data_IF_666710643163
#
_entry.id   IF_666710643163
#
_cell.length_a   1.000
_cell.length_b   1.000
_cell.length_c   1.000
_cell.angle_alpha   90.00
_cell.angle_beta   90.00
_cell.angle_gamma   90.00
#
_symmetry.space_group_name_H-M   'P 1'
#
loop_
_entity.id
_entity.type
_entity.pdbx_description
1 polymer ?
#
# COMPACT_ATOMS: atom_id res chain seq x y z
N UNK A 1 10.47 37.60 -8.11
CA UNK A 1 9.35 37.04 -8.02
C UNK A 1 9.51 36.87 -6.10
N UNK A 2 8.33 37.18 -5.51
CA UNK A 2 8.96 36.85 -4.27
C UNK A 2 7.43 36.12 -4.03
N UNK A 3 8.01 34.99 -3.31
CA UNK A 3 7.25 33.93 -2.66
C UNK A 3 6.21 34.25 -1.86
N UNK A 4 6.66 34.98 -0.79
CA UNK A 4 5.33 35.07 0.09
C UNK A 4 3.87 35.98 -0.33
N UNK A 5 3.90 36.58 -1.77
CA UNK A 5 2.32 36.59 -2.23
C UNK A 5 1.78 35.23 -2.76
N UNK A 6 2.24 34.44 -2.34
CA UNK A 6 1.24 33.07 -2.86
C UNK A 6 0.37 32.84 -1.71
N UNK A 7 -1.08 32.88 -1.83
CA UNK A 7 -1.97 32.32 -1.31
C UNK A 7 -1.61 31.06 -0.68
N UNK A 8 -1.41 29.82 -1.60
CA UNK A 8 -0.63 28.81 -1.22
C UNK A 8 0.25 28.58 -0.73
N UNK A 9 1.54 29.62 -0.06
CA UNK A 9 2.12 29.59 0.82
C UNK A 9 2.06 28.52 2.28
N UNK A 10 1.17 28.63 2.80
CA UNK A 10 0.75 27.76 3.77
C UNK A 10 0.59 26.44 3.11
N UNK A 11 1.89 25.74 3.39
CA UNK A 11 1.54 24.24 3.75
C UNK A 11 0.67 23.80 4.74
N UNK A 12 -0.58 24.21 4.71
CA UNK A 12 -1.45 23.31 5.31
C UNK A 12 -1.77 22.04 4.41
N UNK A 13 -0.47 21.01 5.31
CA UNK A 13 -0.96 19.59 5.43
C UNK A 13 -2.22 19.50 5.17
N UNK A 14 -3.02 19.54 4.11
CA UNK A 14 -4.43 18.51 3.97
C UNK A 14 -4.21 16.98 4.80
N UNK A 15 -4.56 17.11 6.14
CA UNK A 15 -4.33 15.63 6.47
C UNK A 15 -4.76 14.71 5.11
N UNK A 16 -3.90 13.61 4.78
CA UNK A 16 -3.91 12.33 3.61
C UNK A 16 -5.66 11.42 4.24
N UNK A 17 -6.29 12.14 3.81
CA UNK A 17 -7.72 11.80 4.65
C UNK A 17 -7.40 10.28 4.38
N UNK A 18 -7.33 9.00 4.97
CA UNK A 18 -7.37 7.57 4.67
C UNK A 18 -8.10 7.19 3.37
N UNK A 19 -7.38 6.08 2.43
CA UNK A 19 -8.01 5.29 1.40
C UNK A 19 -8.53 4.56 1.90
N UNK A 20 -8.77 3.77 1.37
CA UNK A 20 -9.96 2.17 1.26
C UNK A 20 -10.23 1.47 0.08
N UNK A 21 -9.73 0.57 -0.07
CA UNK A 21 -10.08 -0.36 -1.24
C UNK A 21 -11.05 -1.56 -0.57
N UNK A 22 -12.04 -2.17 -1.68
CA UNK A 22 -12.69 -3.03 -1.73
C UNK A 22 -12.40 -3.96 -2.61
N UNK A 23 -11.80 -4.83 -2.70
CA UNK A 23 -11.22 -5.73 -4.00
C UNK A 23 -12.44 -6.95 -4.29
N UNK A 24 -13.40 -7.34 -3.53
CA UNK A 24 -14.45 -7.66 -3.94
C UNK A 24 -15.25 -6.85 -4.89
N UNK A 25 -15.65 -5.87 -4.33
CA UNK A 25 -16.67 -5.05 -5.32
C UNK A 25 -16.02 -3.88 -6.31
N UNK A 26 -13.95 -3.94 -6.14
CA UNK A 26 -13.63 -3.00 -6.64
C UNK A 26 -13.89 -1.50 -7.03
N UNK A 27 -14.63 -1.29 -5.44
CA UNK A 27 -14.53 0.04 -5.08
C UNK A 27 -13.38 0.62 -4.35
N UNK A 28 -13.09 1.98 -4.90
CA UNK A 28 -12.00 2.88 -3.60
C UNK A 28 -12.91 3.93 -3.55
N UNK A 29 -12.67 4.38 -2.05
CA UNK A 29 -13.44 5.33 -1.20
C UNK A 29 -12.46 5.80 -0.35
N UNK A 30 -12.78 7.11 -0.15
CA UNK A 30 -12.23 7.86 1.51
C UNK A 30 -13.14 7.75 2.66
N UNK A 31 -12.43 7.50 3.53
CA UNK A 31 -13.18 7.31 4.75
C UNK A 31 -12.62 8.62 5.91
N UNK A 32 -13.38 9.42 6.99
CA UNK A 32 -13.14 9.95 7.78
C UNK A 32 -12.69 9.64 8.86
N UNK A 33 -12.03 9.42 9.40
CA UNK A 33 -11.53 8.75 10.75
C UNK A 33 -12.34 9.12 11.93
N UNK A 34 -12.49 8.51 13.10
CA UNK A 34 -13.90 8.69 13.82
C UNK A 34 -13.20 10.15 15.01
N UNK A 35 -11.90 9.88 14.79
CA UNK A 35 -10.88 10.85 15.49
C UNK A 35 -11.41 12.19 14.85
N UNK A 36 -11.40 12.37 13.90
CA UNK A 36 -11.86 13.61 13.21
C UNK A 36 -13.08 14.26 13.23
N UNK A 37 -14.03 13.28 13.30
CA UNK A 37 -15.41 13.76 13.78
C UNK A 37 -15.63 14.14 15.26
N UNK A 38 -15.28 12.93 16.31
CA UNK A 38 -15.76 13.15 17.27
C UNK A 38 -13.84 12.64 18.26
N UNK A 39 -13.31 13.80 18.44
CA UNK A 39 -11.91 13.55 19.39
C UNK A 39 -12.18 12.52 20.28
N UNK A 40 -12.75 12.24 21.31
CA UNK A 40 -13.38 11.29 22.18
C UNK A 40 -13.79 9.73 21.86
N UNK A 41 -13.97 9.56 20.61
CA UNK A 41 -14.54 8.50 19.73
C UNK A 41 -13.22 7.80 19.32
N UNK A 42 -12.84 6.37 19.82
CA UNK A 42 -11.36 6.05 19.41
C UNK A 42 -11.78 4.62 18.93
N UNK A 43 -13.00 3.95 19.10
CA UNK A 43 -12.84 2.86 18.53
C UNK A 43 -13.16 3.18 17.31
N UNK A 44 -12.63 2.86 16.00
CA UNK A 44 -12.71 2.21 14.58
C UNK A 44 -12.78 0.96 14.38
N UNK A 45 -14.20 0.76 13.52
CA UNK A 45 -14.48 -0.78 13.38
C UNK A 45 -13.88 -0.29 11.81
N UNK A 46 -13.41 -1.85 11.92
CA UNK A 46 -12.84 -1.87 10.47
C UNK A 46 -13.61 -1.62 9.65
N UNK A 47 -12.93 -1.07 8.69
CA UNK A 47 -13.49 -0.33 7.42
C UNK A 47 -14.38 -1.18 6.97
N UNK A 48 -15.64 -1.04 6.34
CA UNK A 48 -16.63 -1.77 5.46
C UNK A 48 -17.00 -0.61 4.44
N UNK A 49 -17.26 -1.44 2.88
CA UNK A 49 -16.97 -0.80 2.17
C UNK A 49 -18.94 -0.20 1.67
N UNK A 50 -18.98 0.92 1.60
CA UNK A 50 -20.36 1.59 1.59
C UNK A 50 -21.33 0.79 0.46
N UNK A 51 -20.71 0.67 -0.87
CA UNK A 51 -21.43 -0.65 -1.63
C UNK A 51 -21.90 -2.23 -1.73
N UNK A 52 -20.84 -2.73 -0.83
CA UNK A 52 -21.33 -4.68 -0.82
C UNK A 52 -21.43 -5.04 0.91
N UNK A 53 -20.43 -3.74 1.96
CA UNK A 53 -20.68 -4.22 2.88
C UNK A 53 -19.50 -4.81 3.35
N UNK A 54 -18.80 -5.69 3.14
CA UNK A 54 -17.67 -6.36 3.02
C UNK A 54 -16.34 -5.41 3.37
N UNK A 55 -15.59 -6.01 3.85
CA UNK A 55 -14.29 -5.68 4.85
C UNK A 55 -13.38 -4.74 3.94
N UNK A 56 -12.89 -3.99 3.85
CA UNK A 56 -12.31 -3.38 3.05
C UNK A 56 -10.78 -2.90 3.44
N UNK A 57 -9.54 -2.52 3.06
CA UNK A 57 -7.96 -2.45 3.22
C UNK A 57 -8.13 -0.74 3.08
N UNK A 58 -6.88 0.03 3.89
CA UNK A 58 -6.22 0.69 3.82
C UNK A 58 -5.30 0.61 2.77
N UNK A 59 -5.22 1.82 1.92
CA UNK A 59 -4.74 1.53 0.35
C UNK A 59 -3.75 3.08 0.75
N UNK A 60 -2.15 3.06 0.39
CA UNK A 60 -1.53 4.75 0.29
C UNK A 60 -2.14 5.42 -0.38
N UNK A 61 -1.27 6.63 -0.28
CA UNK A 61 -2.01 8.29 -0.23
C UNK A 61 -2.40 8.36 -1.97
N UNK A 62 -0.97 7.73 -2.27
CA UNK A 62 -0.74 7.57 -3.78
C UNK A 62 -1.67 6.54 -4.72
N UNK A 63 -1.83 5.54 -3.97
CA UNK A 63 -2.44 4.35 -4.84
C UNK A 63 -3.42 4.72 -6.05
N UNK A 64 -3.22 5.11 -7.08
CA UNK A 64 -4.47 5.25 -8.67
C UNK A 64 -5.01 3.91 -8.25
N UNK A 65 -6.30 3.39 -8.33
CA UNK A 65 -6.70 2.46 -8.51
C UNK A 65 -7.53 1.94 -10.15
N UNK A 66 -7.47 0.59 -10.59
CA UNK A 66 -8.04 0.79 -11.81
C UNK A 66 -9.30 0.99 -12.45
N UNK A 67 -9.82 1.21 -13.49
CA UNK A 67 -11.02 1.30 -13.70
C UNK A 67 -12.01 -0.47 -12.84
N UNK A 68 -13.09 0.15 -12.79
CA UNK A 68 -13.67 -0.97 -11.98
C UNK A 68 -14.28 -2.20 -13.11
N UNK A 69 -14.54 -1.65 -14.33
CA UNK A 69 -14.21 -2.95 -15.22
C UNK A 69 -12.67 -3.57 -15.79
N UNK A 70 -11.84 -2.97 -15.26
CA UNK A 70 -10.49 -3.67 -15.73
C UNK A 70 -10.31 -4.66 -15.11
N UNK A 71 -10.92 -6.02 -15.21
CA UNK A 71 -10.96 -7.24 -14.65
C UNK A 71 -9.65 -8.00 -14.53
N UNK A 72 -8.32 -7.26 -15.48
CA UNK A 72 -6.88 -7.92 -15.73
C UNK A 72 -6.14 -7.24 -15.09
N UNK A 73 -6.17 -6.03 -14.39
CA UNK A 73 -5.59 -5.01 -13.81
C UNK A 73 -6.05 -5.34 -12.00
N UNK A 74 -7.29 -5.45 -11.89
CA UNK A 74 -7.93 -5.79 -10.67
C UNK A 74 -7.17 -7.15 -9.97
N UNK A 75 -6.72 -7.68 -11.28
CA UNK A 75 -5.87 -9.60 -10.50
C UNK A 75 -5.18 -9.21 -9.96
N UNK A 76 -4.24 -8.26 -10.36
CA UNK A 76 -3.14 -8.03 -9.81
C UNK A 76 -3.34 -6.94 -8.56
N UNK A 77 -4.53 -6.69 -8.67
CA UNK A 77 -4.86 -5.96 -7.38
C UNK A 77 -5.31 -6.56 -5.95
N UNK A 78 -5.57 -7.68 -6.35
CA UNK A 78 -5.73 -8.82 -5.91
C UNK A 78 -4.77 -10.01 -5.43
N UNK A 79 -3.70 -9.91 -6.03
CA UNK A 79 -2.58 -10.76 -5.27
C UNK A 79 -1.50 -9.46 -4.61
N UNK A 80 -2.10 -8.42 -4.98
CA UNK A 80 -1.04 -7.19 -4.16
C UNK A 80 -2.13 -7.20 -2.70
N UNK A 81 -3.01 -7.57 -2.63
CA UNK A 81 -4.19 -7.47 -1.89
C UNK A 81 -3.65 -8.58 -0.77
N UNK A 82 -3.95 -9.46 -0.98
CA UNK A 82 -3.57 -10.87 -0.48
C UNK A 82 -1.69 -10.66 0.36
N UNK A 83 -0.87 -10.37 -0.52
CA UNK A 83 0.30 -9.97 -0.19
C UNK A 83 0.99 -8.69 1.08
N UNK A 84 -0.52 -8.08 1.19
CA UNK A 84 -0.53 -7.18 2.08
C UNK A 84 0.50 -5.63 1.60
N UNK A 85 0.28 -5.49 0.18
CA UNK A 85 1.62 -4.87 -0.68
C UNK A 85 0.42 -3.39 -1.12
N UNK A 86 -0.43 -3.38 -0.96
CA UNK A 86 -1.20 -2.07 -1.72
C UNK A 86 -0.87 -1.19 -0.66
N UNK A 87 -0.64 -1.00 0.68
CA UNK A 87 -0.25 0.05 1.41
C UNK A 87 1.14 0.50 0.62
N UNK A 88 1.99 -0.38 0.29
CA UNK A 88 3.55 0.02 -0.09
C UNK A 88 3.26 1.00 -1.41
N UNK A 89 2.65 0.47 -2.20
CA UNK A 89 2.57 1.16 -3.76
C UNK A 89 2.24 2.57 -3.64
N UNK A 90 1.71 3.31 -2.66
CA UNK A 90 1.22 4.68 -2.44
C UNK A 90 1.91 5.48 -1.45
N UNK A 91 3.04 4.99 -1.05
CA UNK A 91 4.19 5.44 -0.82
C UNK A 91 5.96 5.69 -1.21
N UNK A 92 5.99 4.36 -2.13
CA UNK A 92 7.30 4.42 -2.91
C UNK A 92 7.71 4.83 -4.27
N UNK A 93 6.24 5.68 -5.36
CA UNK A 93 6.10 6.33 -6.18
C UNK A 93 5.06 6.91 -6.54
N UNK A 94 5.16 8.52 -7.08
CA UNK A 94 4.03 8.66 -7.43
C UNK A 94 3.53 8.09 -9.13
N UNK A 95 4.25 7.45 -9.49
CA UNK A 95 4.03 6.89 -10.44
C UNK A 95 4.03 5.27 -10.53
N UNK A 96 3.71 4.66 -9.54
CA UNK A 96 3.49 3.32 -9.59
C UNK A 96 2.35 3.17 -9.79
N UNK A 97 2.29 2.46 -11.47
CA UNK A 97 1.37 2.04 -12.41
C UNK A 97 1.21 0.59 -12.05
N UNK A 98 -0.19 0.33 -11.38
CA UNK A 98 -0.38 -1.04 -10.69
C UNK A 98 -0.27 -1.73 -12.25
N UNK A 99 0.76 -3.01 -11.77
CA UNK A 99 1.39 -3.96 -13.52
C UNK A 99 -0.25 -4.69 -14.19
N UNK A 100 -0.64 -4.31 -15.47
CA UNK A 100 -2.19 -4.65 -15.75
C UNK A 100 -1.79 -6.29 -16.58
N UNK A 101 -0.63 -6.89 -16.41
CA UNK A 101 -0.10 -7.88 -17.00
C UNK A 101 0.47 -8.58 -16.23
N UNK A 102 0.03 -10.12 -16.65
CA UNK A 102 0.65 -11.02 -15.91
C UNK A 102 2.34 -11.12 -15.43
N UNK A 103 3.20 -11.16 -16.59
CA UNK A 103 4.50 -10.51 -17.06
C UNK A 103 4.68 -9.38 -16.14
N UNK A 104 4.23 -8.41 -16.61
CA UNK A 104 4.50 -6.89 -15.23
C UNK A 104 4.66 -7.50 -14.07
N UNK A 105 3.49 -8.05 -13.39
CA UNK A 105 3.19 -8.60 -12.05
C UNK A 105 4.30 -8.85 -11.64
N UNK A 106 4.49 -10.00 -12.34
CA UNK A 106 5.40 -10.94 -12.32
C UNK A 106 6.74 -10.13 -11.47
N UNK A 107 7.50 -9.28 -12.68
CA UNK A 107 8.34 -8.15 -12.75
C UNK A 107 8.52 -8.03 -11.82
N UNK A 108 7.35 -7.27 -11.18
CA UNK A 108 7.64 -6.24 -10.16
C UNK A 108 7.61 -6.90 -9.04
N UNK A 109 6.92 -8.19 -8.73
CA UNK A 109 7.06 -8.85 -7.62
C UNK A 109 8.63 -9.39 -7.29
N UNK A 110 9.29 -9.56 -8.57
CA UNK A 110 10.99 -10.16 -8.59
C UNK A 110 11.31 -8.84 -8.37
N UNK A 111 11.41 -8.10 -8.92
CA UNK A 111 12.00 -6.93 -8.22
C UNK A 111 11.68 -6.56 -6.48
N UNK A 112 10.88 -6.49 -6.09
CA UNK A 112 10.52 -6.19 -4.37
C UNK A 112 10.99 -6.92 -3.98
N UNK A 113 11.11 -8.38 -4.40
CA UNK A 113 11.77 -9.60 -3.83
C UNK A 113 13.57 -9.61 -3.50
N UNK A 114 14.18 -8.97 -4.59
CA UNK A 114 15.31 -8.00 -4.49
C UNK A 114 15.60 -7.08 -4.04
N UNK A 115 14.41 -6.27 -3.52
CA UNK A 115 14.63 -5.18 -2.66
C UNK A 115 14.66 -5.78 -1.17
N UNK A 116 14.19 -6.58 -1.14
CA UNK A 116 13.84 -7.17 -0.07
C UNK A 116 14.93 -8.03 0.92
N UNK A 117 15.26 -8.96 -0.05
CA UNK A 117 17.21 -9.31 0.03
C UNK A 117 18.05 -8.61 -0.16
N UNK A 118 18.29 -7.58 -0.66
CA UNK A 118 19.23 -6.41 -0.27
C UNK A 118 19.33 -5.95 0.94
N UNK A 119 17.98 -5.51 1.68
CA UNK A 119 17.85 -4.77 2.51
C UNK A 119 18.27 -5.81 4.05
N UNK A 120 17.41 -7.24 3.95
CA UNK A 120 18.10 -8.32 4.96
C UNK A 120 19.61 -8.35 4.29
N UNK A 121 20.60 -8.09 3.68
CA UNK A 121 21.87 -8.46 3.56
C UNK A 121 22.37 -7.11 4.40
N UNK A 122 21.59 -6.01 3.91
CA UNK A 122 22.30 -5.13 4.73
C UNK A 122 22.39 -4.57 6.09
N UNK A 123 21.20 -5.38 6.89
CA UNK A 123 20.86 -5.52 8.20
C UNK A 123 21.82 -6.73 8.92
N UNK A 124 22.20 -7.71 8.10
CA UNK A 124 22.87 -8.72 8.54
C UNK A 124 24.22 -8.64 8.44
N UNK A 125 24.59 -7.99 7.54
CA UNK A 125 26.77 -7.20 7.74
C UNK A 125 26.34 -5.87 8.76
N UNK A 126 25.11 -5.29 9.52
CA UNK A 126 25.19 -3.98 10.28
C UNK A 126 25.39 -4.69 11.68
N UNK A 127 26.05 -4.32 12.41
CA UNK A 127 26.21 -4.46 14.24
C UNK A 127 24.87 -4.95 14.66
N UNK A 128 24.57 -6.03 15.64
CA UNK A 128 23.84 -6.40 15.78
C UNK A 128 22.51 -5.62 16.81
N UNK A 129 21.49 -5.97 17.01
CA UNK A 129 20.59 -4.88 17.23
C UNK A 129 19.02 -5.44 17.54
N UNK A 130 18.51 -5.84 18.87
CA UNK A 130 16.76 -6.27 18.26
C UNK A 130 16.01 -5.90 17.27
N UNK A 131 16.68 -4.58 16.96
CA UNK A 131 15.59 -3.68 15.64
C UNK A 131 15.85 -4.62 14.36
N UNK A 132 17.38 -4.52 14.32
CA UNK A 132 17.63 -5.23 12.96
C UNK A 132 16.98 -6.56 12.84
N UNK A 133 17.17 -7.36 13.96
CA UNK A 133 16.72 -8.69 14.44
C UNK A 133 14.98 -8.37 13.68
N UNK A 134 14.47 -8.10 14.16
CA UNK A 134 12.91 -7.39 14.07
C UNK A 134 12.89 -7.16 12.65
N UNK A 135 13.58 -6.26 11.75
CA UNK A 135 13.87 -5.85 10.48
C UNK A 135 14.18 -7.18 9.41
N UNK A 136 15.18 -7.60 9.83
CA UNK A 136 15.18 -9.08 8.98
C UNK A 136 14.51 -9.86 9.03
N UNK A 137 14.04 -10.70 10.02
CA UNK A 137 12.85 -11.28 9.96
C UNK A 137 11.03 -10.73 9.41
N UNK A 138 10.60 -9.51 9.15
CA UNK A 138 9.81 -8.97 8.38
C UNK A 138 10.16 -9.28 7.34
N UNK A 139 11.14 -8.75 6.91
CA UNK A 139 11.65 -8.96 5.44
C UNK A 139 12.19 -9.92 4.90
N UNK A 140 12.70 -11.06 5.37
CA UNK A 140 12.71 -12.48 5.56
C UNK A 140 11.56 -13.32 5.52
N UNK A 141 10.05 -13.56 6.16
CA UNK A 141 8.79 -13.53 5.42
C UNK A 141 8.42 -13.19 4.88
N UNK A 142 8.84 -11.81 4.26
CA UNK A 142 7.97 -11.14 2.69
C UNK A 142 8.41 -11.54 1.92
N UNK A 143 9.82 -12.20 1.70
CA UNK A 143 10.68 -12.80 0.69
C UNK A 143 9.83 -14.24 0.15
N UNK A 144 9.80 -15.09 1.48
CA UNK A 144 9.30 -16.35 1.20
C UNK A 144 7.61 -16.23 0.52
N UNK A 145 6.60 -15.16 1.28
CA UNK A 145 5.35 -14.90 1.01
C UNK A 145 5.56 -14.51 -0.73
N UNK A 146 6.43 -13.59 -1.26
CA UNK A 146 6.83 -13.14 -2.71
C UNK A 146 7.30 -14.42 -3.79
N UNK A 147 7.80 -15.03 -2.86
CA UNK A 147 8.72 -16.35 -4.04
C UNK A 147 7.11 -17.45 -4.18
N UNK A 148 6.09 -17.31 -3.27
CA UNK A 148 4.84 -18.08 -3.08
C UNK A 148 3.96 -17.93 -4.10
N UNK A 149 4.12 -16.51 -4.52
CA UNK A 149 3.63 -15.50 -5.48
C UNK A 149 3.57 -15.89 -6.91
N UNK A 150 5.29 -15.86 -6.91
CA UNK A 150 5.76 -15.70 -8.09
C UNK A 150 5.47 -17.00 -8.86
N UNK A 151 5.68 -17.90 -8.03
CA UNK A 151 5.69 -19.42 -8.68
C UNK A 151 3.92 -19.73 -8.61
N UNK A 152 3.03 -18.86 -8.28
CA UNK A 152 1.36 -18.71 -8.82
C UNK A 152 1.14 -17.84 -9.83
N UNK A 153 2.19 -17.10 -10.07
CA UNK A 153 2.05 -16.66 -11.54
C UNK A 153 2.47 -16.80 -12.86
#
# INVERSE_FOLDING_TARGET
MDYSENPNFYLQERSYKSKYICTYCRKTFKRKVLSDINKLQTEEKAPKCPECGRFSSWIGPKFRSPKKDDLKAWKSVDVLYDLGLLHYIGWTNSDADIPNSRKGLKDFLIQLKEDYERNVRGWVSAEYSIENKNQIKYFSDGIRNLERAIQKI
#
